data_IF_513117018059
#
_entry.id   IF_513117018059
#
_cell.length_a   1.000
_cell.length_b   1.000
_cell.length_c   1.000
_cell.angle_alpha   90.00
_cell.angle_beta   90.00
_cell.angle_gamma   90.00
#
_symmetry.space_group_name_H-M   'P 1'
#
loop_
_entity.id
_entity.type
_entity.pdbx_description
1 polymer ?
#
# COMPACT_ATOMS: atom_id res chain seq x y z
N UNK A 1 3.78 2.70 9.97
CA UNK A 1 3.72 1.26 10.60
C UNK A 1 5.07 0.33 10.39
N UNK A 2 5.00 0.17 9.19
CA UNK A 2 6.24 -1.04 9.07
C UNK A 2 7.84 -0.68 9.51
N UNK A 3 7.93 -1.78 9.77
CA UNK A 3 9.83 -1.20 10.07
C UNK A 3 10.66 -1.60 8.79
N UNK A 4 11.94 -0.55 8.37
CA UNK A 4 12.55 -0.89 7.32
C UNK A 4 13.02 -2.19 7.51
N UNK A 5 13.93 -2.77 8.75
CA UNK A 5 14.55 -3.73 8.82
C UNK A 5 13.94 -5.27 8.97
N UNK A 6 12.62 -5.13 8.66
CA UNK A 6 11.69 -6.01 8.53
C UNK A 6 11.07 -6.41 6.65
N UNK A 7 11.50 -5.52 6.11
CA UNK A 7 11.52 -5.10 4.37
C UNK A 7 12.37 -6.01 3.34
N UNK A 8 12.05 -6.98 2.65
CA UNK A 8 13.39 -7.39 1.79
C UNK A 8 13.34 -7.08 0.77
N UNK A 9 12.26 -6.47 -0.53
CA UNK A 9 12.21 -5.63 -1.28
C UNK A 9 11.36 -4.64 -1.19
N UNK A 10 11.65 -3.49 -2.11
CA UNK A 10 10.84 -2.48 -2.58
C UNK A 10 10.32 -2.55 -4.22
N UNK A 11 9.39 -2.67 -5.05
CA UNK A 11 9.29 -2.89 -6.12
C UNK A 11 8.80 -1.83 -6.30
N UNK A 12 8.90 -0.89 -7.43
CA UNK A 12 8.27 0.32 -8.33
C UNK A 12 7.92 0.35 -9.77
N UNK A 13 6.63 -0.27 -9.70
CA UNK A 13 5.90 -0.19 -11.29
C UNK A 13 5.18 1.12 -11.43
N UNK A 14 5.90 1.82 -12.85
CA UNK A 14 5.81 3.18 -12.99
C UNK A 14 4.41 2.65 -14.36
N UNK A 15 3.57 3.45 -13.87
CA UNK A 15 2.56 4.04 -15.01
C UNK A 15 2.09 2.29 -15.87
N UNK A 16 2.23 1.50 -14.48
CA UNK A 16 1.43 0.26 -14.76
C UNK A 16 0.98 -0.21 -13.85
N UNK A 17 0.15 -1.06 -13.69
CA UNK A 17 -0.36 -2.05 -12.57
C UNK A 17 -1.55 -1.79 -12.01
N UNK A 18 -2.52 -1.15 -12.62
CA UNK A 18 -4.04 -0.79 -12.31
C UNK A 18 -4.54 -2.39 -12.39
N UNK A 19 -4.73 -2.87 -13.35
CA UNK A 19 -5.66 -4.18 -13.12
C UNK A 19 -5.15 -5.14 -12.02
N UNK A 20 -4.22 -5.23 -11.53
CA UNK A 20 -3.93 -6.27 -10.49
C UNK A 20 -3.94 -5.04 -9.07
N UNK A 21 -3.63 -4.06 -8.95
CA UNK A 21 -3.52 -3.21 -7.56
C UNK A 21 -4.58 -2.11 -7.58
N UNK A 22 -5.50 -2.41 -8.47
CA UNK A 22 -6.73 -1.48 -8.40
C UNK A 22 -6.95 -0.33 -9.21
N UNK A 23 -7.85 0.95 -8.53
CA UNK A 23 -7.54 2.10 -8.38
C UNK A 23 -6.72 2.80 -7.99
N UNK A 24 -6.29 4.25 -8.27
CA UNK A 24 -5.08 5.13 -7.22
C UNK A 24 -3.79 4.78 -7.74
N UNK A 25 -3.51 3.93 -8.96
CA UNK A 25 -2.58 3.52 -9.89
C UNK A 25 -2.20 4.25 -10.87
N UNK A 26 -2.68 5.88 -11.28
CA UNK A 26 -2.51 6.43 -12.22
C UNK A 26 -0.69 7.21 -12.19
N UNK A 27 -0.14 6.90 -11.17
CA UNK A 27 1.19 7.23 -10.91
C UNK A 27 2.09 6.05 -11.26
N UNK A 28 1.61 4.75 -10.61
CA UNK A 28 2.42 3.72 -10.72
C UNK A 28 1.93 2.95 -9.70
N UNK A 29 3.05 1.88 -8.41
CA UNK A 29 2.64 1.28 -7.67
C UNK A 29 4.26 0.97 -6.91
N UNK A 30 3.79 1.08 -5.75
CA UNK A 30 4.87 0.66 -4.71
C UNK A 30 4.57 -0.12 -3.75
N UNK A 31 5.05 -1.40 -4.11
CA UNK A 31 4.98 -2.82 -3.46
C UNK A 31 6.08 -3.31 -2.60
N UNK A 32 5.60 -3.14 -1.57
CA UNK A 32 6.33 -3.23 -0.51
C UNK A 32 6.54 -4.86 -0.14
N UNK A 33 7.74 -6.36 0.33
CA UNK A 33 7.58 -7.34 0.18
C UNK A 33 8.62 -7.47 1.84
N UNK A 34 7.81 -7.85 2.45
CA UNK A 34 8.60 -8.15 3.83
C UNK A 34 9.46 -9.45 3.96
N UNK A 35 10.17 -9.40 4.53
CA UNK A 35 11.35 -10.57 4.75
C UNK A 35 11.06 -12.05 5.26
N UNK A 36 11.08 -13.08 4.15
CA UNK A 36 10.26 -14.69 4.98
C UNK A 36 11.26 -14.64 6.48
N UNK A 37 10.49 -15.58 7.42
CA UNK A 37 10.77 -15.77 7.85
C UNK A 37 12.10 -17.18 8.23
N UNK A 38 12.93 -17.47 8.11
CA UNK A 38 14.20 -18.06 8.18
C UNK A 38 13.94 -18.70 9.11
N UNK A 39 14.59 -20.59 9.13
CA UNK A 39 14.80 -21.84 10.13
C UNK A 39 15.31 -21.40 11.34
N UNK A 40 16.47 -20.41 11.15
CA UNK A 40 17.40 -19.58 12.45
C UNK A 40 16.47 -18.75 12.68
N UNK A 41 16.32 -18.37 14.21
CA UNK A 41 15.78 -17.75 14.83
C UNK A 41 16.87 -16.46 14.51
N UNK A 42 16.19 -15.15 14.15
CA UNK A 42 16.98 -14.26 13.90
C UNK A 42 16.67 -12.70 14.54
N UNK A 43 17.83 -11.68 14.90
CA UNK A 43 17.07 -10.73 15.50
C UNK A 43 18.25 -9.69 15.14
N UNK A 44 17.35 -8.50 15.01
CA UNK A 44 18.27 -7.27 14.63
C UNK A 44 17.71 -6.00 15.73
N UNK A 45 18.72 -5.13 16.20
CA UNK A 45 18.79 -4.31 17.17
C UNK A 45 19.76 -3.03 16.65
N UNK A 46 18.81 -2.08 16.43
CA UNK A 46 19.43 -0.61 15.64
C UNK A 46 19.56 0.55 16.88
N UNK A 47 20.32 0.86 17.12
CA UNK A 47 20.03 2.85 17.77
C UNK A 47 21.00 3.51 16.79
N UNK A 48 20.34 4.64 16.75
CA UNK A 48 20.83 6.18 16.05
C UNK A 48 20.84 7.15 16.96
N UNK A 49 21.73 7.70 16.88
CA UNK A 49 21.62 9.39 17.77
C UNK A 49 22.42 10.19 16.82
N UNK A 50 21.23 11.74 16.50
CA UNK A 50 21.65 12.32 15.33
C UNK A 50 21.35 14.09 15.63
N UNK A 51 21.78 15.19 14.81
CA UNK A 51 21.15 16.19 14.96
C UNK A 51 19.70 16.31 15.19
N UNK A 52 19.47 17.48 15.32
CA UNK A 52 18.29 18.14 16.21
C UNK A 52 17.42 16.85 17.24
N UNK A 53 18.52 16.27 18.34
CA UNK A 53 17.94 15.53 19.06
C UNK A 53 17.63 13.84 18.60
N UNK A 54 17.61 13.95 17.17
CA UNK A 54 17.00 12.79 16.80
C UNK A 54 17.67 11.67 17.55
N UNK A 55 16.81 10.33 18.27
CA UNK A 55 16.66 9.32 18.64
C UNK A 55 16.13 8.23 17.91
N UNK A 56 16.45 6.61 17.95
CA UNK A 56 15.64 5.84 16.72
C UNK A 56 16.66 4.54 17.83
N UNK A 57 15.77 4.02 17.94
CA UNK A 57 15.61 2.67 18.34
C UNK A 57 14.79 1.62 17.84
N UNK A 58 15.61 0.58 17.32
CA UNK A 58 14.58 -0.22 16.33
C UNK A 58 15.20 -1.92 17.25
N UNK A 59 13.95 -2.52 16.84
CA UNK A 59 14.05 -4.16 17.62
C UNK A 59 13.31 -4.80 16.59
N UNK A 60 14.06 -6.10 16.38
CA UNK A 60 13.03 -6.82 14.80
C UNK A 60 13.44 -7.90 15.77
N UNK A 61 12.88 -9.43 15.75
CA UNK A 61 12.83 -10.59 16.29
C UNK A 61 11.99 -11.55 15.69
N UNK A 62 13.07 -12.46 14.76
CA UNK A 62 12.04 -13.45 13.56
C UNK A 62 12.54 -15.20 14.27
N UNK A 63 11.27 -16.25 14.40
CA UNK A 63 11.65 -17.23 14.67
C UNK A 63 10.19 -18.15 13.69
N UNK A 64 11.37 -19.37 13.46
CA UNK A 64 10.52 -20.24 12.66
C UNK A 64 10.46 -20.96 13.42
N UNK A 65 9.54 -22.12 13.67
CA UNK A 65 8.70 -22.57 14.51
C UNK A 65 8.49 -23.92 14.22
N UNK A 66 8.99 -24.17 12.88
CA UNK A 66 8.76 -25.57 12.14
C UNK A 66 7.57 -25.32 11.15
N UNK A 67 6.36 -25.81 12.10
CA UNK A 67 5.22 -25.46 10.98
C UNK A 67 4.76 -24.09 11.31
N UNK A 68 5.13 -23.14 12.19
CA UNK A 68 4.66 -21.90 12.36
C UNK A 68 6.00 -20.83 12.59
N UNK A 69 5.65 -19.62 11.91
CA UNK A 69 6.74 -18.84 11.83
C UNK A 69 6.28 -17.41 12.67
N UNK A 70 7.11 -16.92 13.51
CA UNK A 70 6.59 -15.39 14.10
C UNK A 70 7.54 -14.52 14.07
N UNK A 71 6.97 -13.44 13.56
CA UNK A 71 8.03 -12.41 13.56
C UNK A 71 7.67 -11.06 14.56
N UNK A 72 8.59 -10.36 14.89
CA UNK A 72 8.11 -9.12 15.92
C UNK A 72 8.87 -7.52 15.48
N UNK A 73 8.34 -6.78 15.71
CA UNK A 73 8.78 -5.57 15.59
C UNK A 73 8.51 -4.73 16.08
N UNK A 74 9.43 -3.64 17.04
CA UNK A 74 9.08 -2.66 17.76
C UNK A 74 10.03 -1.28 17.51
N UNK A 75 9.62 -0.09 17.31
CA UNK A 75 9.95 0.92 17.31
C UNK A 75 9.96 2.33 17.85
N UNK A 76 10.89 2.89 18.18
CA UNK A 76 11.00 3.88 19.05
C UNK A 76 11.71 5.01 18.37
N UNK A 77 11.17 6.19 17.98
CA UNK A 77 11.74 7.37 17.32
C UNK A 77 11.42 8.86 17.99
N UNK A 78 11.96 9.78 18.25
CA UNK A 78 11.95 11.17 18.72
C UNK A 78 12.95 12.07 18.17
N UNK A 79 12.56 13.35 17.78
CA UNK A 79 13.34 14.12 17.62
C UNK A 79 12.76 15.95 17.71
N UNK A 80 13.44 16.88 18.07
CA UNK A 80 13.32 18.20 18.33
C UNK A 80 12.95 18.72 16.90
N UNK A 81 13.26 18.35 15.77
CA UNK A 81 13.25 18.59 14.27
C UNK A 81 14.06 20.07 13.95
N UNK A 82 13.77 20.38 12.83
CA UNK A 82 15.03 21.84 12.51
C UNK A 82 14.43 23.07 12.28
N UNK A 83 12.80 22.84 12.36
CA UNK A 83 12.04 24.40 12.91
C UNK A 83 11.78 24.04 13.93
N UNK A 84 10.91 25.29 14.23
CA UNK A 84 10.29 25.59 15.52
C UNK A 84 8.65 24.61 15.75
N UNK A 85 8.47 24.31 16.69
CA UNK A 85 7.27 23.36 16.46
C UNK A 85 7.69 22.19 14.94
N UNK A 86 8.42 21.30 14.96
CA UNK A 86 8.60 20.32 13.89
C UNK A 86 8.95 19.02 15.17
N UNK A 87 9.11 19.23 16.05
CA UNK A 87 9.63 18.00 16.78
C UNK A 87 8.11 16.65 16.73
N UNK A 88 9.10 15.68 16.59
CA UNK A 88 7.93 14.64 16.68
C UNK A 88 8.56 13.59 17.42
N UNK A 89 7.49 12.46 18.00
CA UNK A 89 7.80 11.37 19.29
C UNK A 89 6.85 10.05 18.27
N UNK A 90 7.22 8.64 17.91
CA UNK A 90 6.85 8.03 16.72
C UNK A 90 7.12 6.76 17.65
N UNK A 91 6.13 5.79 17.88
CA UNK A 91 6.41 4.33 18.85
C UNK A 91 5.31 4.09 17.60
N UNK A 92 5.98 2.45 17.73
CA UNK A 92 5.14 1.45 16.26
C UNK A 92 5.42 0.28 17.05
N UNK A 93 4.77 -0.70 16.86
CA UNK A 93 4.79 -2.30 16.98
C UNK A 93 3.89 -3.39 15.96
N UNK A 94 4.76 -4.24 14.98
CA UNK A 94 4.50 -5.46 14.25
C UNK A 94 4.55 -6.22 15.04
N UNK A 95 3.34 -7.25 14.30
CA UNK A 95 3.84 -8.84 14.91
C UNK A 95 3.36 -9.37 13.33
N UNK A 96 3.69 -10.57 13.18
CA UNK A 96 3.25 -11.58 11.91
C UNK A 96 3.25 -12.58 12.66
N UNK A 97 2.38 -13.54 11.96
CA UNK A 97 2.07 -14.87 12.03
C UNK A 97 2.56 -15.75 10.66
N UNK A 98 2.82 -16.94 10.89
CA UNK A 98 2.92 -17.37 9.67
C UNK A 98 2.64 -18.59 9.80
N UNK A 99 1.52 -19.80 9.46
CA UNK A 99 1.45 -20.85 9.24
C UNK A 99 1.50 -22.20 8.37
N UNK A 100 2.57 -22.92 8.09
CA UNK A 100 2.39 -23.72 6.81
C UNK A 100 2.07 -25.03 7.28
N UNK A 101 0.83 -25.46 6.74
CA UNK A 101 0.22 -26.64 6.65
C UNK A 101 0.60 -27.25 5.86
N UNK A 102 1.39 -27.06 4.99
CA UNK A 102 2.13 -27.47 3.80
C UNK A 102 2.62 -26.61 3.11
N UNK A 103 3.56 -26.93 2.24
CA UNK A 103 4.47 -26.87 1.09
C UNK A 103 3.29 -25.70 -0.02
N UNK A 104 2.33 -25.63 -0.19
CA UNK A 104 1.72 -24.97 -0.78
C UNK A 104 0.51 -24.17 -0.12
N UNK A 105 0.63 -23.98 1.22
CA UNK A 105 -0.63 -23.54 1.87
C UNK A 105 -0.20 -23.20 3.24
N UNK A 106 0.49 -21.16 2.63
CA UNK A 106 1.13 -20.84 4.19
C UNK A 106 -0.43 -19.66 4.52
N UNK A 107 -0.80 -19.90 5.44
CA UNK A 107 -1.69 -18.93 5.92
C UNK A 107 -0.62 -17.69 6.94
N UNK A 108 -1.16 -16.40 6.61
CA UNK A 108 -0.29 -15.24 6.92
C UNK A 108 -1.50 -14.30 7.92
N UNK A 109 -0.90 -14.01 9.26
CA UNK A 109 -1.65 -12.88 10.09
C UNK A 109 -0.72 -12.16 10.96
N UNK A 110 -0.96 -10.70 10.14
CA UNK A 110 -0.41 -9.60 10.41
C UNK A 110 -0.99 -8.39 11.39
N UNK A 111 -0.31 -8.01 12.29
CA UNK A 111 -1.17 -6.69 12.96
C UNK A 111 -0.19 -5.92 13.11
N UNK A 112 -0.45 -4.50 12.85
CA UNK A 112 0.77 -3.27 12.90
C UNK A 112 -0.07 -2.25 13.92
N UNK A 113 0.51 -1.31 14.68
CA UNK A 113 0.39 -0.40 15.15
C UNK A 113 1.08 0.59 15.53
N UNK A 114 0.65 1.66 14.82
CA UNK A 114 1.63 2.81 14.99
C UNK A 114 0.79 4.34 15.91
N UNK A 115 1.74 4.89 16.75
CA UNK A 115 1.40 6.16 17.16
C UNK A 115 2.06 7.37 16.86
N UNK A 116 1.55 8.32 16.78
CA UNK A 116 2.94 9.68 16.66
C UNK A 116 2.18 10.75 16.60
N UNK A 117 3.08 11.42 17.62
CA UNK A 117 2.93 13.30 18.03
C UNK A 117 3.45 14.31 17.19
N UNK A 118 3.14 15.22 17.29
CA UNK A 118 3.79 16.31 15.81
C UNK A 118 3.63 17.28 16.03
N UNK A 119 4.61 17.91 16.38
CA UNK A 119 4.50 19.89 16.17
C UNK A 119 3.97 19.88 14.15
N UNK A 120 3.11 20.66 13.95
CA UNK A 120 3.17 21.24 12.87
C UNK A 120 3.47 22.67 12.20
N UNK A 121 4.89 23.09 12.06
CA UNK A 121 5.74 24.09 12.15
C UNK A 121 4.68 25.48 11.08
N UNK A 122 3.60 24.55 9.98
CA UNK A 122 2.75 25.42 8.92
C UNK A 122 3.71 25.36 7.62
N UNK A 123 3.42 26.38 7.13
CA UNK A 123 4.33 27.26 6.02
C UNK A 123 5.21 27.97 6.39
N UNK A 124 6.22 28.59 5.45
CA UNK A 124 7.81 29.20 6.06
C UNK A 124 6.76 30.84 6.24
N UNK A 125 5.99 30.92 5.17
CA UNK A 125 5.33 32.46 5.01
C UNK A 125 3.77 32.52 6.15
N UNK A 126 3.59 31.24 6.44
CA UNK A 126 2.90 31.17 7.52
C UNK A 126 2.71 30.01 8.55
N UNK A 127 3.43 30.46 9.57
CA UNK A 127 3.80 29.68 10.53
C UNK A 127 2.62 29.25 11.75
N UNK A 128 2.74 28.16 12.55
CA UNK A 128 1.89 27.20 12.66
C UNK A 128 2.55 26.84 14.19
N UNK A 129 3.21 27.65 15.21
CA UNK A 129 4.23 27.16 16.41
C UNK A 129 3.81 26.86 17.28
N UNK A 130 2.13 26.75 17.33
CA UNK A 130 1.61 25.92 18.60
C UNK A 130 0.68 24.76 17.97
N UNK A 131 0.47 24.46 16.62
CA UNK A 131 0.04 23.05 16.55
C UNK A 131 0.47 22.03 16.42
N UNK A 132 -0.29 21.27 16.78
CA UNK A 132 -0.37 19.66 17.37
C UNK A 132 -1.15 18.85 16.40
N UNK A 133 -0.67 17.59 15.91
CA UNK A 133 -1.05 16.47 15.59
C UNK A 133 -0.67 15.39 16.36
N UNK A 134 -1.73 14.61 16.65
CA UNK A 134 -1.87 13.30 16.91
C UNK A 134 -2.65 12.18 16.14
N UNK A 135 -1.84 11.05 15.94
CA UNK A 135 -2.15 10.43 14.45
C UNK A 135 -1.40 8.73 15.42
N UNK A 136 -3.28 7.54 15.25
CA UNK A 136 -3.37 6.47 15.89
C UNK A 136 -3.29 5.76 14.64
N UNK A 137 -2.94 4.47 13.87
CA UNK A 137 -2.71 4.02 12.98
C UNK A 137 -2.85 2.45 13.33
N UNK A 138 -3.84 1.76 12.87
CA UNK A 138 -4.20 0.14 12.81
C UNK A 138 -4.01 -0.47 11.71
N UNK A 139 -3.48 -1.68 11.74
CA UNK A 139 -3.77 -2.39 10.44
C UNK A 139 -3.65 -4.08 10.70
N UNK A 140 -3.87 -4.89 9.76
CA UNK A 140 -4.38 -6.33 10.06
C UNK A 140 -4.43 -6.89 8.88
N UNK A 141 -3.80 -7.81 8.74
CA UNK A 141 -3.67 -8.78 7.12
C UNK A 141 -3.78 -10.05 7.59
N UNK A 142 -5.02 -10.64 6.75
CA UNK A 142 -5.22 -12.06 6.66
C UNK A 142 -5.38 -12.46 5.39
N UNK A 143 -4.05 -13.56 5.26
CA UNK A 143 -3.92 -14.41 3.97
C UNK A 143 -4.20 -15.76 3.96
N UNK A 144 -5.25 -16.40 3.36
CA UNK A 144 -5.87 -17.19 3.54
C UNK A 144 -5.59 -18.02 2.05
N UNK A 145 -4.55 -19.34 1.48
CA UNK A 145 -4.94 -19.73 0.52
C UNK A 145 -5.79 -20.84 0.88
N UNK A 146 -7.15 -21.43 -0.08
CA UNK A 146 -7.84 -22.47 0.18
C UNK A 146 -7.93 -23.23 -1.14
N UNK A 147 -6.90 -24.10 -1.44
CA UNK A 147 -6.56 -24.68 -2.83
C UNK A 147 -5.93 -23.58 -3.85
N UNK A 148 -7.00 -23.58 -4.75
CA UNK A 148 -6.37 -22.66 -6.05
C UNK A 148 -6.86 -21.56 -5.84
N UNK A 149 -7.60 -20.38 -4.95
CA UNK A 149 -8.09 -19.53 -4.00
C UNK A 149 -6.97 -19.29 -3.85
N UNK A 150 -7.12 -17.76 -3.41
CA UNK A 150 -6.25 -16.70 -2.30
C UNK A 150 -7.29 -15.93 -2.50
N UNK A 151 -7.73 -16.15 -0.77
CA UNK A 151 -8.64 -14.88 -0.25
C UNK A 151 -7.52 -13.65 0.82
N UNK A 152 -7.35 -12.57 0.67
CA UNK A 152 -6.31 -12.07 1.66
C UNK A 152 -7.78 -10.60 1.93
N UNK A 153 -7.67 -10.36 3.37
CA UNK A 153 -8.93 -9.79 3.70
C UNK A 153 -7.73 -8.44 4.90
N UNK A 154 -7.83 -7.42 4.79
CA UNK A 154 -7.11 -6.16 4.79
C UNK A 154 -8.10 -5.41 6.00
N UNK A 155 -7.56 -5.16 6.95
CA UNK A 155 -8.43 -3.91 7.76
C UNK A 155 -7.45 -2.92 8.28
N UNK A 156 -7.77 -1.54 7.66
CA UNK A 156 -6.73 -0.25 8.42
C UNK A 156 -8.19 0.75 8.89
N UNK A 157 -7.21 1.10 10.12
CA UNK A 157 -7.93 2.09 10.63
C UNK A 157 -7.09 3.71 11.19
N UNK A 158 -7.51 4.36 11.30
CA UNK A 158 -6.74 5.79 12.29
C UNK A 158 -7.81 6.71 12.74
N UNK A 159 -7.44 7.10 13.64
CA UNK A 159 -7.96 7.97 14.37
C UNK A 159 -6.88 9.49 14.50
N UNK A 160 -6.93 10.52 13.87
CA UNK A 160 -6.57 11.72 13.94
C UNK A 160 -6.71 12.79 14.51
N UNK A 161 -6.13 13.76 15.45
CA UNK A 161 -5.87 14.60 15.75
C UNK A 161 -5.52 15.94 15.70
N UNK A 162 -5.88 17.48 15.16
CA UNK A 162 -5.04 18.29 14.82
C UNK A 162 -6.06 19.49 15.72
N UNK A 163 -4.78 20.33 16.45
CA UNK A 163 -5.44 21.60 16.92
C UNK A 163 -4.54 22.49 16.80
N UNK A 164 -5.42 23.14 16.69
CA UNK A 164 -4.28 24.60 15.94
C UNK A 164 -4.80 25.81 16.88
N UNK A 165 -3.86 26.07 18.06
CA UNK A 165 -4.87 27.33 18.47
C UNK A 165 -4.32 28.90 18.09
N UNK A 166 -3.33 29.05 17.57
CA UNK A 166 -3.69 30.12 16.46
C UNK A 166 -4.78 30.75 15.43
N UNK A 167 -4.97 29.73 15.18
CA UNK A 167 -6.02 29.91 14.26
C UNK A 167 -7.39 29.46 15.05
N UNK A 168 -7.72 28.56 15.82
CA UNK A 168 -9.03 28.21 16.83
C UNK A 168 -9.35 26.78 16.20
N UNK A 169 -8.76 26.44 15.06
CA UNK A 169 -9.01 25.03 14.50
C UNK A 169 -8.70 23.89 15.07
N UNK A 170 -9.50 23.22 15.78
CA UNK A 170 -9.82 21.78 16.07
C UNK A 170 -10.55 20.67 15.45
N UNK A 171 -9.71 19.62 14.81
CA UNK A 171 -10.00 18.81 14.06
C UNK A 171 -9.98 17.54 14.62
N UNK A 172 -11.17 16.24 14.37
CA UNK A 172 -10.70 14.98 15.15
C UNK A 172 -11.46 14.11 13.57
N UNK A 173 -10.72 12.78 13.39
CA UNK A 173 -11.40 12.32 12.30
C UNK A 173 -10.55 11.14 12.30
N UNK A 174 -11.56 10.22 12.27
CA UNK A 174 -11.86 8.61 12.39
C UNK A 174 -11.75 8.13 11.27
N UNK A 175 -11.30 6.97 10.92
CA UNK A 175 -11.51 6.03 9.79
C UNK A 175 -11.28 5.02 9.94
N UNK A 176 -11.81 3.31 9.27
CA UNK A 176 -11.56 2.23 8.97
C UNK A 176 -11.70 1.77 7.92
N UNK A 177 -11.44 1.07 7.34
CA UNK A 177 -11.07 0.38 5.81
C UNK A 177 -11.50 -0.94 6.28
N UNK A 178 -12.16 -1.71 5.64
CA UNK A 178 -12.05 -3.51 5.33
C UNK A 178 -12.38 -3.71 4.08
N UNK A 179 -11.38 -4.27 3.62
CA UNK A 179 -10.84 -5.00 2.10
C UNK A 179 -11.07 -6.32 2.03
N UNK A 180 -11.47 -6.75 1.26
CA UNK A 180 -11.15 -8.45 1.14
C UNK A 180 -10.65 -8.65 -0.47
N UNK A 181 -9.76 -9.28 -0.81
CA UNK A 181 -9.51 -9.80 -2.53
C UNK A 181 -9.75 -11.48 -2.39
N UNK A 182 -10.33 -11.39 -3.45
CA UNK A 182 -9.91 -12.95 -4.08
C UNK A 182 -9.46 -13.00 -5.29
N UNK A 183 -8.48 -13.47 -5.14
CA UNK A 183 -7.79 -14.25 -6.44
C UNK A 183 -7.64 -16.00 -6.56
N UNK A 184 -7.95 -16.22 -7.69
CA UNK A 184 -7.35 -17.82 -7.99
C UNK A 184 -7.16 -17.64 -10.10
N UNK A 185 -6.37 -18.58 -10.09
CA UNK A 185 -5.80 -18.92 -11.67
C UNK A 185 -7.00 -19.86 -12.11
N UNK A 186 -7.62 -19.76 -12.85
CA UNK A 186 -8.72 -20.31 -13.55
C UNK A 186 -8.23 -21.14 -14.94
N UNK A 187 -8.43 -22.53 -14.89
CA UNK A 187 -8.12 -23.01 -16.28
C UNK A 187 -9.19 -23.07 -17.20
N UNK A 188 -8.83 -22.30 -18.38
CA UNK A 188 -9.72 -22.06 -19.24
C UNK A 188 -9.76 -22.97 -21.13
N UNK A 189 -9.72 -24.14 -20.77
CA UNK A 189 -9.34 -25.33 -21.96
C UNK A 189 -8.42 -24.97 -22.81
N UNK A 190 -8.78 -24.82 -23.75
CA UNK A 190 -7.91 -24.61 -24.82
C UNK A 190 -6.95 -23.15 -24.72
N UNK A 191 -7.26 -22.38 -23.80
CA UNK A 191 -7.67 -20.88 -23.94
C UNK A 191 -6.25 -20.83 -22.56
N UNK A 192 -5.76 -21.92 -22.25
CA UNK A 192 -4.54 -21.87 -20.71
C UNK A 192 -4.99 -20.93 -20.03
N UNK A 193 -4.20 -20.83 -18.84
CA UNK A 193 -4.53 -20.32 -17.59
C UNK A 193 -4.94 -18.79 -17.50
N UNK A 194 -5.84 -18.57 -16.85
CA UNK A 194 -6.39 -16.99 -16.64
C UNK A 194 -5.91 -16.94 -15.13
N UNK A 195 -5.77 -15.59 -14.60
CA UNK A 195 -6.08 -15.18 -13.23
C UNK A 195 -7.30 -14.36 -13.12
N UNK A 196 -7.98 -14.60 -12.12
CA UNK A 196 -9.48 -13.67 -12.27
C UNK A 196 -8.83 -13.44 -10.72
N UNK A 197 -9.72 -12.22 -10.17
CA UNK A 197 -10.52 -12.06 -9.06
C UNK A 197 -11.29 -11.29 -9.03
N UNK A 198 -11.59 -10.51 -7.71
CA UNK A 198 -12.87 -10.01 -7.21
C UNK A 198 -12.21 -9.28 -5.96
N UNK A 199 -12.64 -7.84 -5.73
CA UNK A 199 -12.60 -7.01 -4.25
C UNK A 199 -13.45 -6.17 -3.99
N UNK A 200 -13.91 -6.80 -2.12
CA UNK A 200 -14.68 -5.59 -1.86
C UNK A 200 -14.17 -4.70 -0.58
N UNK A 201 -14.55 -3.65 -1.10
CA UNK A 201 -13.87 -2.53 0.04
C UNK A 201 -14.75 -1.71 0.83
N UNK A 202 -15.08 -1.44 1.86
CA UNK A 202 -15.82 -1.06 2.88
C UNK A 202 -15.04 -0.27 3.42
N UNK A 203 -15.31 1.44 2.92
CA UNK A 203 -14.75 3.01 3.93
C UNK A 203 -15.47 3.75 4.76
N UNK A 204 -15.10 3.43 6.01
CA UNK A 204 -16.18 4.72 6.36
C UNK A 204 -15.16 5.72 7.23
N UNK A 205 -15.64 7.10 7.12
CA UNK A 205 -15.36 8.27 7.75
C UNK A 205 -15.90 8.40 8.98
N UNK A 206 -16.05 9.38 9.80
CA UNK A 206 -16.28 10.46 11.02
C UNK A 206 -15.23 11.44 11.20
N UNK A 207 -16.11 12.09 12.26
CA UNK A 207 -15.42 13.61 12.70
C UNK A 207 -15.96 14.52 13.45
N UNK A 208 -15.41 15.17 14.05
CA UNK A 208 -16.12 16.31 14.96
C UNK A 208 -16.88 17.77 14.05
N UNK A 209 -16.12 17.91 12.72
CA UNK A 209 -16.56 18.21 11.76
C UNK A 209 -17.45 17.85 10.65
N UNK A 210 -17.49 16.65 10.42
CA UNK A 210 -17.88 15.82 9.60
C UNK A 210 -18.79 14.58 9.76
N UNK A 211 -19.91 14.77 9.07
CA UNK A 211 -21.20 14.02 8.97
C UNK A 211 -20.52 12.62 8.67
N UNK A 212 -20.62 11.39 9.03
CA UNK A 212 -20.54 10.21 8.93
C UNK A 212 -21.05 10.18 7.59
N UNK A 213 -19.65 9.15 6.75
CA UNK A 213 -19.55 8.77 5.55
C UNK A 213 -19.16 7.56 5.34
N UNK A 214 -19.86 6.56 4.60
CA UNK A 214 -19.78 5.61 4.11
C UNK A 214 -19.34 5.31 2.64
N UNK A 215 -18.55 4.62 2.75
CA UNK A 215 -18.11 4.19 0.67
C UNK A 215 -17.63 2.80 0.80
N UNK A 216 -18.45 1.99 -0.26
CA UNK A 216 -18.39 0.90 -0.89
C UNK A 216 -18.01 0.79 -2.37
N UNK A 217 -16.86 -0.38 -2.53
CA UNK A 217 -16.71 -0.23 -3.76
C UNK A 217 -16.42 -1.99 -3.94
N UNK A 218 -16.99 -2.47 -5.19
CA UNK A 218 -16.55 -3.86 -5.83
C UNK A 218 -15.90 -3.61 -6.81
N UNK A 219 -15.12 -4.68 -7.04
CA UNK A 219 -14.02 -4.82 -8.66
C UNK A 219 -13.65 -6.36 -8.69
N UNK A 220 -13.74 -6.10 -10.12
CA UNK A 220 -13.72 -7.71 -10.66
C UNK A 220 -12.43 -7.50 -11.75
N UNK A 221 -11.62 -8.67 -11.53
CA UNK A 221 -10.17 -8.56 -12.97
C UNK A 221 -10.22 -9.58 -13.48
N UNK A 222 -9.64 -9.93 -14.58
CA UNK A 222 -9.36 -10.81 -15.32
C UNK A 222 -7.77 -10.46 -16.06
N UNK A 223 -6.45 -11.23 -15.83
CA UNK A 223 -5.53 -10.99 -16.47
C UNK A 223 -4.88 -12.48 -17.05
N UNK A 224 -4.16 -12.39 -18.43
CA UNK A 224 -3.55 -13.39 -19.38
C UNK A 224 -2.62 -13.18 -20.04
N UNK A 225 -1.90 -14.13 -19.61
CA UNK A 225 -0.68 -13.82 -20.25
C UNK A 225 -0.23 -15.06 -21.21
N UNK A 226 0.13 -14.62 -22.74
CA UNK A 226 0.31 -15.32 -23.81
C UNK A 226 1.85 -15.19 -24.33
N UNK A 227 2.64 -16.65 -23.79
CA UNK A 227 3.46 -16.96 -24.89
C UNK A 227 3.73 -17.27 -25.84
N UNK A 228 4.36 -16.63 -26.97
CA UNK A 228 3.83 -17.00 -28.39
C UNK A 228 5.44 -17.95 -28.48
N UNK A 229 5.19 -19.02 -28.52
CA UNK A 229 5.69 -20.19 -28.10
C UNK A 229 7.03 -20.24 -29.42
N UNK A 230 6.90 -19.65 -30.50
CA UNK A 230 7.56 -19.83 -31.84
C UNK A 230 8.37 -18.30 -31.79
N UNK A 231 8.21 -17.42 -31.41
CA UNK A 231 8.95 -16.10 -31.31
C UNK A 231 9.18 -15.60 -29.51
N UNK A 232 10.19 -15.15 -29.02
CA UNK A 232 10.70 -14.66 -27.76
C UNK A 232 9.90 -13.29 -27.60
N UNK A 233 8.47 -13.53 -27.58
CA UNK A 233 7.43 -12.34 -27.63
C UNK A 233 6.24 -12.71 -26.26
N UNK A 234 6.28 -12.07 -25.54
CA UNK A 234 5.29 -11.95 -24.21
C UNK A 234 3.79 -11.38 -24.50
N UNK A 235 2.83 -11.54 -24.43
CA UNK A 235 1.59 -10.65 -24.74
C UNK A 235 0.57 -10.57 -23.02
N UNK A 236 0.56 -9.50 -22.77
CA UNK A 236 -0.46 -9.42 -21.46
C UNK A 236 -1.42 -8.65 -21.72
N UNK A 237 -2.44 -9.34 -21.42
CA UNK A 237 -3.61 -8.73 -21.67
C UNK A 237 -4.35 -8.76 -20.11
N UNK A 238 -5.27 -7.35 -19.67
CA UNK A 238 -5.71 -7.57 -18.50
C UNK A 238 -6.84 -6.43 -18.57
N UNK A 239 -8.33 -6.49 -17.73
CA UNK A 239 -8.97 -5.73 -17.86
C UNK A 239 -9.88 -5.64 -15.82
N UNK A 240 -10.07 -4.76 -15.53
CA UNK A 240 -10.49 -4.39 -14.51
C UNK A 240 -12.07 -3.67 -14.47
N UNK A 241 -12.94 -4.00 -13.88
CA UNK A 241 -13.99 -3.13 -13.63
C UNK A 241 -14.24 -2.84 -12.39
N UNK A 242 -14.38 -1.62 -12.09
CA UNK A 242 -14.78 -1.16 -10.48
C UNK A 242 -16.30 -0.56 -10.79
N UNK A 243 -16.76 -0.84 -9.82
CA UNK A 243 -18.34 -0.55 -9.24
C UNK A 243 -17.90 0.48 -8.07
N UNK A 244 -18.36 1.25 -7.58
CA UNK A 244 -18.43 2.21 -6.90
C UNK A 244 -19.85 2.86 -6.49
N UNK A 245 -19.88 3.40 -4.93
CA UNK A 245 -20.95 3.71 -4.11
C UNK A 245 -21.58 5.33 -4.75
N UNK A 246 -20.62 5.94 -4.53
CA UNK A 246 -20.21 7.33 -4.32
C UNK A 246 -19.60 8.18 -6.06
N UNK A 247 -19.39 6.92 -6.79
CA UNK A 247 -18.59 7.42 -7.87
C UNK A 247 -18.77 6.89 -8.94
N UNK A 248 -19.16 7.33 -10.57
CA UNK A 248 -19.47 6.31 -11.61
C UNK A 248 -18.48 5.08 -12.10
N UNK A 249 -18.57 4.20 -12.74
CA UNK A 249 -18.44 3.02 -12.74
C UNK A 249 -17.10 3.20 -13.96
N UNK A 250 -15.84 2.36 -13.41
CA UNK A 250 -14.73 2.85 -14.22
C UNK A 250 -13.80 1.43 -14.77
N UNK A 251 -13.68 1.64 -16.21
CA UNK A 251 -13.22 0.13 -16.56
C UNK A 251 -11.84 0.38 -17.05
N UNK A 252 -10.87 -0.15 -16.63
CA UNK A 252 -9.64 -0.01 -16.75
C UNK A 252 -8.76 -1.02 -17.82
N UNK A 253 -8.99 -0.93 -18.77
CA UNK A 253 -7.92 -2.38 -19.75
C UNK A 253 -6.44 -1.54 -19.46
N UNK A 254 -5.65 -2.75 -19.79
CA UNK A 254 -4.30 -2.95 -19.84
C UNK A 254 -3.65 -3.96 -21.09
N UNK A 255 -2.90 -3.19 -21.54
CA UNK A 255 -2.01 -4.54 -22.53
C UNK A 255 -0.47 -4.31 -22.70
N UNK A 256 0.41 -5.13 -21.97
CA UNK A 256 1.89 -5.32 -22.30
C UNK A 256 2.36 -6.40 -23.27
N UNK A 257 3.36 -5.59 -24.04
CA UNK A 257 4.07 -6.62 -25.04
C UNK A 257 5.98 -6.58 -24.05
N UNK A 258 5.93 -7.90 -24.05
CA UNK A 258 7.89 -8.23 -23.81
C UNK A 258 7.98 -9.09 -24.57
N UNK A 259 9.36 -8.20 -25.45
CA UNK A 259 10.14 -8.80 -26.62
C UNK A 259 11.11 -8.88 -25.98
N UNK A 260 12.12 -10.35 -25.98
CA UNK A 260 13.22 -10.82 -25.56
C UNK A 260 14.23 -10.93 -26.53
N UNK A 261 15.23 -10.21 -26.96
CA UNK A 261 16.76 -11.09 -28.46
C UNK A 261 17.55 -10.98 -27.38
N UNK A 262 18.24 -11.78 -27.69
CA UNK A 262 19.86 -11.97 -26.95
C UNK A 262 19.89 -11.59 -25.65
N UNK A 263 20.73 -9.94 -25.47
CA UNK A 263 20.72 -9.71 -24.11
C UNK A 263 20.29 -8.40 -23.91
N UNK A 264 18.72 -8.07 -24.83
CA UNK A 264 18.04 -6.79 -25.00
C UNK A 264 16.73 -7.48 -24.35
N UNK A 265 15.96 -7.04 -23.51
CA UNK A 265 14.39 -6.86 -22.98
C UNK A 265 14.46 -5.81 -23.58
N UNK A 266 13.00 -5.68 -23.88
CA UNK A 266 11.76 -4.53 -24.50
C UNK A 266 10.63 -4.95 -24.32
N UNK A 267 9.94 -3.89 -23.18
CA UNK A 267 8.63 -3.55 -22.50
C UNK A 267 7.86 -2.61 -23.08
N UNK A 268 6.73 -2.99 -23.42
CA UNK A 268 5.68 -1.69 -24.27
C UNK A 268 4.49 -2.44 -23.11
N UNK A 269 3.49 -0.65 -23.04
CA UNK A 269 2.78 -0.89 -22.19
C UNK A 269 1.72 0.23 -22.51
N UNK A 270 0.59 -0.54 -22.74
CA UNK A 270 -1.11 0.88 -22.38
C UNK A 270 -1.78 0.50 -21.34
N UNK A 271 -2.25 1.08 -20.84
CA UNK A 271 -2.79 0.55 -19.58
C UNK A 271 -3.78 2.35 -19.25
N UNK A 272 -5.14 1.86 -18.81
CA UNK A 272 -6.14 2.68 -18.34
C UNK A 272 -6.21 3.06 -16.39
N UNK A 273 -6.29 3.80 -16.13
CA UNK A 273 -6.75 3.64 -14.52
C UNK A 273 -7.75 4.73 -13.72
N UNK A 274 -8.16 4.82 -12.83
CA UNK A 274 -8.61 6.03 -12.38
C UNK A 274 -8.31 6.12 -11.03
N UNK A 275 -8.72 7.58 -10.34
CA UNK A 275 -8.17 7.69 -9.33
C UNK A 275 -9.35 8.36 -8.35
N UNK A 276 -9.70 8.13 -7.14
CA UNK A 276 -11.12 8.47 -6.49
C UNK A 276 -10.88 9.64 -5.41
N UNK A 277 -10.88 10.71 -5.36
CA UNK A 277 -10.65 11.63 -4.22
C UNK A 277 -10.75 11.09 -3.02
N UNK A 278 -10.02 11.22 -2.03
CA UNK A 278 -9.73 10.78 -0.62
C UNK A 278 -10.36 11.35 0.00
N UNK A 279 -10.90 10.51 1.17
CA UNK A 279 -12.25 11.45 2.66
C UNK A 279 -11.24 12.79 2.93
N UNK A 280 -9.96 12.69 3.00
CA UNK A 280 -9.39 13.77 3.23
C UNK A 280 -9.66 15.21 2.47
N UNK A 281 -9.25 14.81 0.84
CA UNK A 281 -9.04 15.73 0.44
C UNK A 281 -11.22 16.19 0.29
N UNK A 282 -12.12 15.48 0.46
CA UNK A 282 -13.63 15.67 0.28
C UNK A 282 -13.83 16.33 1.47
N UNK A 283 -13.47 15.96 2.87
CA UNK A 283 -14.43 16.36 3.82
C UNK A 283 -13.19 16.82 5.12
N UNK A 284 -11.89 16.76 4.93
CA UNK A 284 -11.09 17.39 5.87
C UNK A 284 -10.77 18.99 5.55
N UNK A 285 -10.82 19.51 6.66
CA UNK A 285 -10.71 20.98 6.54
C UNK A 285 -8.88 21.08 7.28
N UNK A 286 -8.23 22.42 6.79
CA UNK A 286 -6.57 22.15 7.02
C UNK A 286 -6.94 23.70 7.58
N UNK A 287 -5.41 24.20 8.14
CA UNK A 287 -4.92 25.90 8.06
C UNK A 287 -4.89 26.45 6.91
N UNK A 288 -5.09 25.66 5.83
CA UNK A 288 -4.68 25.88 4.62
C UNK A 288 -5.10 25.83 3.09
N UNK A 289 -6.19 24.64 3.64
CA UNK A 289 -7.11 24.30 2.65
C UNK A 289 -9.02 23.67 3.24
N UNK A 290 -9.55 24.36 2.08
CA UNK A 290 -11.29 23.90 2.65
C UNK A 290 -11.66 22.48 1.93
N UNK A 291 -12.28 21.34 2.41
CA UNK A 291 -12.51 20.19 2.12
C UNK A 291 -14.16 20.84 0.46
N UNK A 292 -13.92 20.18 -0.38
CA UNK A 292 -14.87 19.82 -1.46
C UNK A 292 -15.42 18.72 -1.99
N UNK A 293 -16.94 18.41 -1.29
CA UNK A 293 -17.23 17.28 -1.46
C UNK A 293 -17.69 16.44 -3.03
N UNK A 294 -17.66 17.85 -3.61
CA UNK A 294 -18.35 17.54 -5.04
C UNK A 294 -16.81 16.97 -6.07
N UNK A 295 -15.46 16.55 -5.75
CA UNK A 295 -14.34 16.85 -6.08
C UNK A 295 -14.75 15.10 -7.20
N UNK A 296 -14.52 15.15 -8.51
CA UNK A 296 -14.41 13.94 -8.98
C UNK A 296 -13.68 13.05 -9.33
N UNK A 297 -14.10 11.66 -10.13
CA UNK A 297 -12.83 10.83 -10.32
C UNK A 297 -11.87 11.03 -11.51
N UNK A 298 -10.98 11.32 -11.10
CA UNK A 298 -10.14 11.03 -12.07
C UNK A 298 -9.68 9.94 -13.26
N UNK A 299 -9.05 10.09 -14.58
CA UNK A 299 -8.77 9.08 -15.00
C UNK A 299 -7.75 9.08 -16.18
N UNK A 300 -7.19 8.23 -15.80
CA UNK A 300 -5.36 8.49 -16.42
C UNK A 300 -5.06 7.91 -17.39
N UNK A 301 -4.08 7.27 -18.83
CA UNK A 301 -3.76 6.91 -20.00
C UNK A 301 -2.31 6.89 -19.34
N UNK A 302 -1.82 5.64 -19.32
CA UNK A 302 -0.18 5.70 -19.55
C UNK A 302 0.01 4.76 -20.47
N UNK A 303 1.50 5.32 -21.18
CA UNK A 303 2.15 4.79 -22.01
C UNK A 303 3.07 4.41 -22.12
N UNK A 304 3.90 3.38 -21.96
CA UNK A 304 5.43 3.09 -21.55
C UNK A 304 5.86 2.67 -22.55
N UNK A 305 7.73 2.72 -22.70
CA UNK A 305 8.60 1.98 -23.49
C UNK A 305 9.58 1.94 -22.92
N UNK A 306 9.72 0.65 -22.06
CA UNK A 306 11.21 0.33 -21.42
C UNK A 306 12.04 -0.68 -22.61
N UNK A 307 13.14 -0.09 -22.20
CA UNK A 307 14.73 -1.13 -23.13
C UNK A 307 15.46 -1.29 -21.77
N UNK A 308 16.08 -2.61 -21.74
CA UNK A 308 16.99 -3.01 -20.87
C UNK A 308 17.88 -3.85 -21.58
N UNK A 309 19.04 -3.92 -20.83
CA UNK A 309 20.19 -4.54 -21.69
C UNK A 309 21.08 -5.08 -20.33
N UNK A 310 21.51 -6.49 -20.29
CA UNK A 310 22.15 -6.85 -19.49
C UNK A 310 23.70 -7.42 -20.19
N UNK A 311 24.22 -6.40 -19.66
CA UNK A 311 26.18 -6.45 -20.34
C UNK A 311 26.64 -7.86 -19.12
N UNK A 312 26.94 -8.56 -20.06
CA UNK A 312 27.69 -9.42 -19.22
C UNK A 312 29.19 -8.72 -18.78
N UNK A 313 29.58 -8.73 -17.62
CA UNK A 313 31.08 -8.17 -17.01
C UNK A 313 31.47 -9.59 -17.51
N UNK A 314 32.83 -9.25 -18.86
CA UNK A 314 33.95 -10.44 -18.89
C UNK A 314 34.76 -10.38 -17.86
N UNK A 315 34.73 -11.21 -16.84
CA UNK A 315 36.14 -11.97 -15.88
C UNK A 315 36.84 -12.60 -16.51
#
# INVERSE_FOLDING_TARGET
>A
MVSINTIEKIEIYKGTGSVLYGNDTSGGVVSITAKKITKESSGNIEGCYGRFDSQKCDLTYQKDLGNSGLSLSAGLEKEDGFRINSDEDKKRIGTELHYNSDQKNNVVLSFDYSQFEKGSPGTTYSPSPRARSSEKDWGSTFILPIGGLKSTTHHSAFDKKYNNPDTGLDNIMESWVLDEKLSSPILAGRLAQFNIGADIEIANLQGNKITSQQEEKYAFYAIKDVRLQKIPLNLGLGVRANFYSDFPTAINPQVQLSYKYDNLDIHLSASRSNNIPTFYQRYYETSTLKPNPDLGMEKAMNYNLNLSSRVKESL
#
